data_IF_499150398471
#
_entry.id   IF_499150398471
#
_cell.length_a   1.000
_cell.length_b   1.000
_cell.length_c   1.000
_cell.angle_alpha   90.00
_cell.angle_beta   90.00
_cell.angle_gamma   90.00
#
_symmetry.space_group_name_H-M   'P 1'
#
loop_
_entity.id
_entity.type
_entity.pdbx_description
1 polymer ?
#
# COMPACT_ATOMS: atom_id res chain seq x y z
N UNK A 1 14.50 -25.81 -5.44
CA UNK A 1 14.86 -24.32 -5.28
C UNK A 1 13.96 -23.29 -6.69
N UNK A 2 13.49 -22.45 -6.11
CA UNK A 2 13.02 -21.01 -7.40
C UNK A 2 11.98 -20.36 -6.16
N UNK A 3 13.38 -19.69 -5.23
CA UNK A 3 13.26 -18.32 -4.78
C UNK A 3 12.67 -17.46 -5.91
N UNK A 4 11.68 -16.95 -5.85
CA UNK A 4 10.45 -15.62 -6.03
C UNK A 4 11.46 -14.39 -5.97
N UNK A 5 11.62 -13.85 -6.48
CA UNK A 5 12.13 -12.59 -6.20
C UNK A 5 11.74 -11.56 -5.42
N UNK A 6 11.86 -11.19 -4.34
CA UNK A 6 11.38 -9.53 -3.85
C UNK A 6 11.57 -8.87 -4.60
N UNK A 7 11.33 -8.44 -5.39
CA UNK A 7 11.17 -6.98 -6.55
C UNK A 7 10.91 -6.10 -5.77
N UNK A 8 11.83 -5.63 -5.01
CA UNK A 8 11.86 -4.19 -4.76
C UNK A 8 11.46 -3.26 -5.55
N UNK A 9 10.28 -2.94 -6.36
CA UNK A 9 9.91 -2.22 -7.23
C UNK A 9 10.20 -0.91 -6.74
N UNK A 10 11.61 -0.07 -6.99
CA UNK A 10 11.39 1.26 -6.90
C UNK A 10 10.65 1.96 -7.80
N UNK A 11 9.38 2.50 -6.80
CA UNK A 11 8.40 3.35 -7.73
C UNK A 11 8.40 4.65 -7.55
N UNK A 12 8.13 5.12 -8.74
CA UNK A 12 8.43 6.43 -8.97
C UNK A 12 7.76 7.57 -7.12
N UNK A 13 7.84 8.64 -7.35
CA UNK A 13 8.43 9.58 -6.54
C UNK A 13 6.56 9.88 -6.36
N UNK A 14 5.87 9.40 -5.82
CA UNK A 14 4.73 9.62 -5.76
C UNK A 14 4.60 10.18 -4.82
N UNK A 15 3.76 11.65 -4.88
CA UNK A 15 3.71 12.29 -3.97
C UNK A 15 2.74 11.77 -2.81
N UNK A 16 2.79 11.59 -1.54
CA UNK A 16 2.25 11.25 -0.49
C UNK A 16 0.86 12.01 -0.44
N UNK A 17 -0.06 11.29 -0.41
CA UNK A 17 -1.70 11.87 -0.03
C UNK A 17 -1.41 12.40 1.12
N UNK A 18 -2.15 13.73 1.74
CA UNK A 18 -2.23 14.31 2.56
C UNK A 18 -2.89 13.19 3.80
N UNK A 19 -3.79 13.04 3.35
CA UNK A 19 -4.34 11.82 4.46
C UNK A 19 -3.45 10.66 5.12
N UNK A 20 -2.19 10.47 4.68
CA UNK A 20 -1.41 9.56 4.68
C UNK A 20 -0.53 10.18 6.62
N UNK A 21 -0.63 11.13 6.18
CA UNK A 21 -0.01 12.18 7.68
C UNK A 21 -0.21 11.26 8.87
N UNK A 22 -1.76 11.41 8.76
CA UNK A 22 -2.09 10.56 10.31
C UNK A 22 -1.83 8.63 10.57
N UNK A 23 -1.56 8.52 9.21
CA UNK A 23 -1.52 6.89 9.76
C UNK A 23 0.16 6.49 9.82
N UNK A 24 0.75 7.71 9.46
CA UNK A 24 2.26 7.80 9.52
C UNK A 24 2.27 8.53 11.35
N UNK A 25 1.66 8.92 11.80
CA UNK A 25 1.80 9.65 12.85
C UNK A 25 1.22 8.17 14.23
N UNK A 26 0.36 7.51 13.59
CA UNK A 26 -0.35 6.74 14.33
C UNK A 26 0.11 5.32 14.61
N UNK A 27 1.20 5.48 13.38
CA UNK A 27 1.91 4.20 12.79
C UNK A 27 3.80 4.29 12.31
N UNK A 28 4.09 4.56 13.79
CA UNK A 28 5.71 5.41 13.75
C UNK A 28 6.43 4.16 12.55
N UNK A 29 6.28 2.48 13.12
CA UNK A 29 7.41 1.57 12.67
C UNK A 29 6.75 1.53 11.03
N UNK A 30 5.72 1.39 10.46
CA UNK A 30 5.30 0.91 9.49
C UNK A 30 5.66 2.35 8.15
N UNK A 31 6.80 1.05 7.39
CA UNK A 31 7.27 2.22 6.42
C UNK A 31 6.75 2.00 5.22
N UNK A 32 5.87 1.46 4.90
CA UNK A 32 4.65 1.35 3.59
C UNK A 32 3.27 1.39 4.12
N UNK A 33 2.02 2.32 3.00
CA UNK A 33 0.77 1.89 3.41
C UNK A 33 0.96 1.49 1.54
N UNK A 34 -0.70 1.03 1.92
CA UNK A 34 -0.97 -0.01 0.97
C UNK A 34 -2.61 1.16 0.40
N UNK A 35 -3.00 1.94 -0.33
CA UNK A 35 -4.33 2.84 -0.92
C UNK A 35 -4.59 2.08 -1.61
N UNK A 36 -5.90 1.22 -1.91
CA UNK A 36 -6.61 1.45 -2.75
C UNK A 36 -7.60 2.08 -3.45
N UNK A 37 -7.42 2.19 -4.73
CA UNK A 37 -8.15 3.28 -5.70
C UNK A 37 -9.70 3.89 -5.19
N UNK A 38 -10.19 2.83 -3.84
CA UNK A 38 -11.50 4.04 -3.36
C UNK A 38 -10.31 4.64 -1.92
N UNK A 39 -9.78 4.49 -2.11
CA UNK A 39 -8.92 5.51 -0.87
C UNK A 39 -9.39 4.99 0.53
N UNK A 40 -8.86 3.14 0.47
CA UNK A 40 -8.80 2.83 1.77
C UNK A 40 -7.07 2.30 2.06
N UNK A 41 -7.33 2.69 3.27
CA UNK A 41 -5.70 2.49 3.71
C UNK A 41 -4.71 0.91 4.64
N UNK A 42 -4.12 0.58 3.94
CA UNK A 42 -3.90 -0.88 4.73
C UNK A 42 -2.37 -0.69 4.93
N UNK A 43 -2.38 -1.27 6.18
CA UNK A 43 -0.77 -1.20 6.79
C UNK A 43 -0.07 -2.27 5.42
N UNK A 44 1.14 -2.15 5.99
CA UNK A 44 2.09 -3.38 4.74
C UNK A 44 1.68 -5.07 5.44
N UNK A 45 1.92 -5.00 7.11
CA UNK A 45 1.24 -6.54 7.15
C UNK A 45 -0.13 -6.92 6.53
N UNK A 46 -0.69 -6.28 5.87
CA UNK A 46 -1.86 -6.37 5.31
C UNK A 46 -1.78 -6.00 3.99
N UNK A 47 -1.08 -6.13 3.73
CA UNK A 47 -0.74 -6.47 1.94
C UNK A 47 -1.74 -7.28 1.02
N UNK A 48 -2.15 -8.41 1.70
CA UNK A 48 -2.74 -9.52 0.72
C UNK A 48 -4.22 -8.49 1.03
N UNK A 49 -4.50 -8.50 2.36
CA UNK A 49 -5.98 -7.87 2.26
C UNK A 49 -6.03 -6.36 1.30
N UNK A 50 -5.83 -5.64 0.92
CA UNK A 50 -5.58 -4.72 0.14
C UNK A 50 -5.45 -4.88 -1.13
N UNK A 51 -4.91 -6.06 -1.77
CA UNK A 51 -4.90 -6.67 -2.79
C UNK A 51 -6.49 -7.18 -3.16
N UNK A 52 -6.55 -8.01 -2.15
CA UNK A 52 -7.90 -8.63 -2.38
C UNK A 52 -9.30 -7.88 -2.07
N UNK A 53 -9.35 -6.91 -1.56
CA UNK A 53 -9.82 -5.78 -1.45
C UNK A 53 -9.99 -5.00 -3.15
N UNK A 54 -8.80 -4.77 -3.70
CA UNK A 54 -8.85 -4.16 -5.03
C UNK A 54 -9.37 -4.69 -5.60
N UNK A 55 -8.91 -6.27 -5.59
CA UNK A 55 -9.77 -7.18 -7.04
C UNK A 55 -11.28 -7.14 -6.78
N UNK A 56 -11.44 -7.07 -5.86
CA UNK A 56 -12.78 -7.59 -5.38
C UNK A 56 -13.95 -6.29 -5.82
N UNK A 57 -13.56 -5.45 -4.99
CA UNK A 57 -14.60 -4.31 -4.43
C UNK A 57 -13.28 -2.82 -5.20
N UNK A 58 -12.55 -2.72 -5.09
CA UNK A 58 -11.73 -1.60 -5.07
C UNK A 58 -11.64 -0.85 -6.46
N UNK A 59 -12.09 0.24 -6.77
CA UNK A 59 -11.97 0.87 -7.81
C UNK A 59 -10.68 1.75 -8.24
N UNK A 60 -10.45 1.68 -9.39
CA UNK A 60 -8.94 2.29 -10.10
C UNK A 60 -7.77 1.20 -9.68
N UNK A 61 -6.87 1.92 -9.53
CA UNK A 61 -5.72 1.49 -9.21
C UNK A 61 -4.77 1.02 -7.48
N UNK A 62 -4.17 0.25 -7.10
CA UNK A 62 -3.67 0.42 -5.50
C UNK A 62 -2.72 0.54 -5.91
N UNK A 63 -2.16 1.88 -4.93
CA UNK A 63 -1.06 2.65 -4.70
C UNK A 63 -0.05 2.19 -3.30
N UNK A 64 1.20 2.12 -3.64
CA UNK A 64 1.71 2.02 -2.43
C UNK A 64 2.74 2.82 -2.30
N UNK A 65 2.81 3.81 -1.10
CA UNK A 65 3.59 4.75 -0.44
C UNK A 65 4.31 4.22 0.65
#
# INVERSE_FOLDING_TARGET
MKNKDTELQEKPVVTEPEFLKQYRACYPGVKKFHVTGDNLVFLDKDYQNAISHQTKVGKGELKTY
#
